data_IF_089351063119
#
_entry.id   IF_089351063119
#
_cell.length_a   1.000
_cell.length_b   1.000
_cell.length_c   1.000
_cell.angle_alpha   90.00
_cell.angle_beta   90.00
_cell.angle_gamma   90.00
#
_symmetry.space_group_name_H-M   'P 1'
#
loop_
_entity.id
_entity.type
_entity.pdbx_description
1 polymer ?
#
# COMPACT_ATOMS: atom_id res chain seq x y z
N UNK A 1 6.08 6.07 -3.78
CA UNK A 1 5.78 4.98 -4.92
C UNK A 1 5.78 5.48 -6.58
N UNK A 2 5.46 6.77 -6.69
CA UNK A 2 5.66 7.73 -7.69
C UNK A 2 7.01 7.45 -8.06
N UNK A 3 7.95 8.14 -7.36
CA UNK A 3 9.32 8.18 -7.48
C UNK A 3 9.90 6.80 -7.20
N UNK A 4 9.56 5.53 -7.64
CA UNK A 4 10.23 4.35 -7.64
C UNK A 4 10.91 3.33 -6.32
N UNK A 5 10.40 4.62 -5.14
CA UNK A 5 10.49 3.75 -3.85
C UNK A 5 10.43 2.72 -3.70
N UNK A 6 10.80 1.89 -2.53
CA UNK A 6 10.10 0.31 -1.55
C UNK A 6 9.43 1.34 -0.65
N UNK A 7 8.34 0.08 -0.53
CA UNK A 7 7.38 0.50 1.03
C UNK A 7 6.77 -0.11 2.05
N UNK A 8 7.47 0.50 3.53
CA UNK A 8 6.77 -0.43 4.23
C UNK A 8 5.52 0.09 5.08
N UNK A 9 4.66 -0.42 4.99
CA UNK A 9 3.20 0.01 5.15
C UNK A 9 2.47 -1.03 6.25
N UNK A 10 1.63 -0.68 7.46
CA UNK A 10 0.86 -0.83 7.92
C UNK A 10 -0.26 -1.45 7.08
N UNK A 11 -0.86 -2.80 7.51
CA UNK A 11 -2.01 -3.21 7.10
C UNK A 11 -3.60 -2.90 7.33
N UNK A 12 -3.80 -1.82 7.52
CA UNK A 12 -4.52 -1.22 8.03
C UNK A 12 -5.32 0.43 7.54
N UNK A 13 -6.65 0.35 7.40
CA UNK A 13 -7.19 1.19 6.77
C UNK A 13 -6.96 1.27 4.91
N UNK A 14 -6.83 2.32 3.87
CA UNK A 14 -6.76 2.71 3.02
C UNK A 14 -5.34 1.92 2.27
N UNK A 15 -4.59 1.50 3.09
CA UNK A 15 -2.69 1.19 2.70
C UNK A 15 -2.61 -0.10 1.96
N UNK A 16 -3.73 -0.70 2.53
CA UNK A 16 -4.13 -2.38 1.78
C UNK A 16 -4.49 -2.17 0.54
N UNK A 17 -4.88 -1.14 0.01
CA UNK A 17 -5.59 -0.94 -1.16
C UNK A 17 -4.13 -0.34 -2.26
N UNK A 18 -3.06 -0.14 -1.82
CA UNK A 18 -2.57 0.76 -2.25
C UNK A 18 -0.85 0.04 -2.46
N UNK A 19 -1.16 -0.91 -1.78
CA UNK A 19 0.13 -1.86 -1.57
C UNK A 19 -0.35 -3.10 -1.51
N UNK A 20 0.74 -3.94 -2.99
CA UNK A 20 0.69 -5.14 -3.02
C UNK A 20 1.84 -5.97 -2.67
N UNK A 21 1.30 -6.37 -1.54
CA UNK A 21 2.45 -7.35 -0.59
C UNK A 21 3.01 -7.94 -1.15
N UNK A 22 4.62 -7.89 -0.50
CA UNK A 22 5.63 -8.82 -1.68
C UNK A 22 5.81 -8.28 -3.17
N UNK A 23 5.28 -7.56 -3.39
CA UNK A 23 5.17 -6.70 -4.85
C UNK A 23 5.95 -5.35 -5.34
N UNK A 24 4.95 -4.85 -4.35
CA UNK A 24 5.52 -3.30 -4.23
C UNK A 24 5.76 -2.73 -2.98
N UNK A 25 5.38 -3.22 -2.12
CA UNK A 25 6.36 -3.09 -0.68
C UNK A 25 6.25 -4.23 0.06
N UNK A 26 5.92 -3.92 1.27
CA UNK A 26 5.64 -4.73 2.71
C UNK A 26 4.65 -4.26 3.29
N UNK A 27 3.68 -5.04 3.84
CA UNK A 27 2.64 -5.10 4.55
C UNK A 27 3.00 -5.61 6.13
N UNK A 28 2.63 -5.00 7.07
CA UNK A 28 2.91 -5.47 8.18
C UNK A 28 1.39 -5.40 8.92
N UNK A 29 1.61 -6.27 9.36
CA UNK A 29 0.26 -6.91 10.47
C UNK A 29 0.07 -6.04 11.33
N UNK A 30 -1.33 -5.54 11.66
CA UNK A 30 -1.15 -4.77 12.89
C UNK A 30 -3.14 -5.05 13.48
N UNK A 31 -3.15 -5.62 14.51
CA UNK A 31 -4.39 -5.40 15.39
C UNK A 31 -4.44 -4.54 16.60
N UNK A 32 -5.56 -3.98 15.88
CA UNK A 32 -5.63 -2.47 16.73
C UNK A 32 -7.21 -3.23 17.56
N UNK A 33 -7.08 -2.28 18.82
CA UNK A 33 -7.76 -1.85 19.83
C UNK A 33 -9.07 -1.27 19.22
N UNK A 34 -10.71 -1.86 19.57
CA UNK A 34 -11.36 -1.52 18.54
C UNK A 34 -12.11 -0.30 20.00
N UNK A 35 -11.30 0.46 19.80
CA UNK A 35 -11.57 1.97 20.58
C UNK A 35 -11.56 3.21 19.69
N UNK A 36 -11.34 2.96 18.46
CA UNK A 36 -11.35 4.19 17.75
C UNK A 36 -9.98 4.84 17.17
N UNK A 37 -9.30 4.78 18.47
CA UNK A 37 -7.54 5.19 18.21
C UNK A 37 -6.53 4.74 17.19
N UNK A 38 -6.70 3.42 17.26
CA UNK A 38 -6.01 2.85 15.95
C UNK A 38 -4.61 2.30 17.44
N UNK A 39 -4.71 2.07 18.37
CA UNK A 39 -3.58 1.79 18.92
C UNK A 39 -3.27 0.23 18.87
N UNK A 40 -1.87 -0.44 18.45
CA UNK A 40 -1.78 -2.03 18.39
C UNK A 40 -2.25 -2.37 19.70
N UNK A 41 -3.24 -4.05 19.59
CA UNK A 41 -3.20 -4.74 20.85
C UNK A 41 -1.89 -4.98 21.97
N UNK A 42 -0.96 -5.46 20.80
CA UNK A 42 0.26 -6.16 20.86
C UNK A 42 1.41 -4.73 20.83
N UNK A 43 1.78 -3.48 21.30
CA UNK A 43 2.73 -2.58 21.21
C UNK A 43 3.83 -3.42 20.77
N UNK A 44 4.52 -4.33 21.44
CA UNK A 44 5.54 -4.83 21.35
C UNK A 44 5.70 -5.99 19.90
N UNK A 45 4.47 -6.61 19.87
CA UNK A 45 4.61 -7.50 18.62
C UNK A 45 4.68 -6.19 17.61
N UNK A 46 3.81 -5.35 17.60
CA UNK A 46 3.92 -4.45 15.85
C UNK A 46 5.32 -3.73 15.95
N UNK A 47 6.27 -3.45 16.74
CA UNK A 47 7.48 -3.01 16.99
C UNK A 47 8.13 -3.80 16.52
N UNK A 48 7.81 -4.98 16.56
CA UNK A 48 8.98 -5.82 16.35
C UNK A 48 8.65 -6.77 14.58
N UNK A 49 7.51 -6.55 14.60
CA UNK A 49 7.36 -6.79 13.00
C UNK A 49 7.74 -5.66 11.93
N UNK A 50 7.34 -4.72 12.84
CA UNK A 50 7.80 -3.43 11.74
C UNK A 50 9.61 -3.17 11.67
N UNK A 51 9.93 -3.10 12.85
CA UNK A 51 11.29 -3.54 12.75
C UNK A 51 12.16 -4.77 11.70
N UNK A 52 11.35 -5.91 12.07
CA UNK A 52 11.75 -6.60 11.07
C UNK A 52 11.23 -6.79 9.79
N UNK A 53 10.35 -5.91 9.30
CA UNK A 53 9.78 -5.47 8.05
C UNK A 53 11.15 -4.65 7.30
N UNK A 54 11.13 -3.59 8.19
CA UNK A 54 12.38 -2.84 7.50
C UNK A 54 13.87 -3.06 7.35
N UNK A 55 14.54 -3.95 8.34
CA UNK A 55 15.47 -4.80 8.28
C UNK A 55 15.48 -5.48 7.04
N UNK A 56 14.57 -6.26 6.51
CA UNK A 56 14.40 -7.33 5.54
C UNK A 56 14.27 -6.55 4.39
N UNK A 57 13.73 -5.48 4.23
CA UNK A 57 13.65 -4.54 3.03
C UNK A 57 15.45 -3.76 2.94
N UNK A 58 15.97 -3.25 3.96
CA UNK A 58 17.16 -2.52 3.79
C UNK A 58 18.16 -4.02 3.12
N UNK A 59 18.10 -5.16 4.26
CA UNK A 59 18.68 -6.27 3.31
C UNK A 59 19.07 -6.61 1.96
N UNK A 60 18.34 -6.67 1.47
CA UNK A 60 17.90 -6.67 0.08
C UNK A 60 17.73 -5.79 -1.00
N UNK A 61 18.74 -4.83 -1.41
CA UNK A 61 19.17 -3.76 -2.13
C UNK A 61 17.96 -4.15 -3.63
N UNK A 62 18.24 -5.14 -4.34
CA UNK A 62 17.88 -5.79 -5.41
C UNK A 62 16.31 -5.71 -5.72
N UNK A 63 15.80 -6.53 -4.12
CA UNK A 63 14.75 -6.50 -4.00
C UNK A 63 14.07 -5.56 -3.98
N UNK A 64 14.67 -4.30 -3.11
CA UNK A 64 13.90 -3.17 -2.88
C UNK A 64 13.55 -2.80 -4.10
N UNK A 65 14.72 -2.49 -4.84
CA UNK A 65 14.54 -1.63 -6.34
C UNK A 65 13.65 -2.39 -6.90
N UNK A 66 13.57 -3.24 -7.03
CA UNK A 66 12.16 -3.95 -7.81
C UNK A 66 10.94 -4.09 -7.44
N UNK A 67 10.87 -3.90 -5.72
CA UNK A 67 9.49 -3.09 -5.18
C UNK A 67 9.47 -2.42 -5.71
N UNK A 68 10.12 -1.01 -5.46
CA UNK A 68 10.25 0.32 -6.04
C UNK A 68 9.41 0.53 -7.50
N UNK A 69 10.20 -0.01 -8.59
CA UNK A 69 9.76 -0.09 -9.77
C UNK A 69 8.28 -0.91 -9.97
N UNK A 70 8.12 -1.71 -9.53
CA UNK A 70 7.26 -2.60 -9.54
C UNK A 70 6.01 -1.34 -8.32
N UNK A 71 6.19 -0.32 -7.63
CA UNK A 71 5.33 0.18 -7.18
C UNK A 71 4.88 0.86 -8.05
N UNK A 72 6.26 2.50 -8.48
CA UNK A 72 5.75 3.16 -9.89
C UNK A 72 4.97 2.58 -10.80
N UNK A 73 5.18 1.41 -11.48
CA UNK A 73 4.04 1.09 -12.49
C UNK A 73 2.58 0.64 -11.53
N UNK A 74 2.51 0.53 -10.73
CA UNK A 74 1.78 0.66 -10.40
C UNK A 74 0.93 2.04 -9.93
N UNK A 75 1.36 2.70 -9.72
CA UNK A 75 1.20 4.18 -9.40
C UNK A 75 0.56 4.38 -11.23
N UNK A 76 1.03 4.54 -11.64
CA UNK A 76 0.83 5.01 -13.52
C UNK A 76 -0.09 4.59 -14.13
N UNK A 77 0.05 2.58 -13.39
CA UNK A 77 -1.57 1.79 -13.53
C UNK A 77 -2.93 2.46 -13.19
N UNK A 78 -2.67 2.98 -11.85
CA UNK A 78 -4.11 2.55 -10.71
C UNK A 78 -4.36 4.19 -10.05
N UNK A 79 -3.26 4.54 -9.88
CA UNK A 79 -3.18 5.85 -9.04
C UNK A 79 -2.65 7.09 -9.39
N UNK A 80 -2.67 7.27 -11.11
CA UNK A 80 -2.42 8.68 -12.01
C UNK A 80 -3.29 9.16 -11.93
N UNK A 81 -3.51 10.45 -11.46
CA UNK A 81 -4.61 11.51 -12.27
C UNK A 81 -5.33 11.25 -13.58
N UNK A 82 -4.58 10.69 -14.70
CA UNK A 82 -4.88 10.48 -16.24
C UNK A 82 -6.03 8.62 -15.50
N UNK A 83 -4.91 8.04 -15.05
CA UNK A 83 -6.45 6.57 -14.81
C UNK A 83 -7.38 7.07 -13.38
N UNK A 84 -7.27 7.74 -12.59
CA UNK A 84 -8.31 7.55 -11.91
C UNK A 84 -9.30 8.74 -12.71
N UNK A 85 -9.10 9.43 -13.77
CA UNK A 85 -9.76 10.50 -14.42
C UNK A 85 -10.49 9.62 -15.23
N UNK A 86 -9.81 8.83 -15.81
CA UNK A 86 -11.11 7.62 -17.29
C UNK A 86 -11.81 6.62 -16.23
N UNK A 87 -11.50 6.36 -14.61
CA UNK A 87 -12.04 5.48 -14.07
C UNK A 87 -13.10 6.78 -13.44
N UNK A 88 -13.29 7.41 -12.89
CA UNK A 88 -14.77 8.21 -12.87
C UNK A 88 -15.27 8.61 -14.05
N UNK A 89 -14.56 8.69 -15.20
CA UNK A 89 -15.58 9.25 -16.59
C UNK A 89 -16.64 8.01 -16.84
N UNK A 90 -15.86 6.45 -16.70
CA UNK A 90 -16.34 5.34 -16.75
C UNK A 90 -17.69 4.84 -15.58
N UNK A 91 -17.46 5.49 -14.33
CA UNK A 91 -18.38 5.93 -13.06
C UNK A 91 -19.59 6.27 -13.47
N UNK A 92 -19.11 7.63 -14.17
CA UNK A 92 -20.25 8.73 -14.52
C UNK A 92 -21.34 7.86 -15.51
N UNK A 93 -20.54 7.23 -16.61
CA UNK A 93 -21.22 6.71 -17.80
C UNK A 93 -22.18 5.60 -17.14
N UNK A 94 -22.03 4.92 -16.70
CA UNK A 94 -22.39 3.75 -16.12
C UNK A 94 -23.89 4.07 -15.55
N UNK A 95 -23.24 4.59 -14.66
CA UNK A 95 -24.50 5.66 -13.66
C UNK A 95 -25.61 6.31 -14.74
N UNK A 96 -25.34 6.76 -15.87
CA UNK A 96 -26.26 7.93 -16.81
C UNK A 96 -26.95 6.15 -17.52
N UNK A 97 -25.69 5.39 -17.83
CA UNK A 97 -26.62 4.08 -18.50
C UNK A 97 -27.63 3.08 -17.83
N UNK A 98 -27.28 3.10 -16.47
CA UNK A 98 -28.59 2.77 -15.73
C UNK A 98 -29.59 3.21 -15.02
N UNK A 99 -30.05 4.64 -15.24
CA UNK A 99 -31.53 5.08 -15.53
C UNK A 99 -32.57 4.44 -16.18
#
# INVERSE_FOLDING_TARGET
MALGLPVVGTATGGIPDCIDDGVTGTLVPIDQLDDGTGTPTDPEKFEADLAAALEDMCSDPARAKRMGEAGRKRVEDHFSWESIAVKTVEYYRDILASR
#
